data_IF_868247570441
#
_entry.id   IF_868247570441
#
_cell.length_a   1.000
_cell.length_b   1.000
_cell.length_c   1.000
_cell.angle_alpha   90.00
_cell.angle_beta   90.00
_cell.angle_gamma   90.00
#
_symmetry.space_group_name_H-M   'P 1'
#
loop_
_entity.id
_entity.type
_entity.pdbx_description
1 polymer ?
#
# COMPACT_ATOMS: atom_id res chain seq x y z
N UNK A 1 14.24 -13.47 -32.82
CA UNK A 1 14.95 -13.43 -30.83
C UNK A 1 13.90 -12.10 -30.57
N UNK A 2 12.52 -11.99 -30.33
CA UNK A 2 11.30 -11.14 -29.94
C UNK A 2 11.41 -11.49 -28.23
N UNK A 3 12.44 -11.18 -27.15
CA UNK A 3 12.04 -11.09 -26.03
C UNK A 3 11.25 -9.93 -25.57
N UNK A 4 9.74 -11.14 -25.35
CA UNK A 4 8.84 -9.75 -24.82
C UNK A 4 9.65 -9.66 -23.37
N UNK A 5 9.38 -8.37 -23.26
CA UNK A 5 9.73 -7.81 -22.06
C UNK A 5 8.54 -7.70 -21.40
N UNK A 6 8.35 -8.89 -20.65
CA UNK A 6 7.05 -9.14 -19.61
C UNK A 6 6.97 -7.98 -18.86
N UNK A 7 6.25 -6.77 -19.18
CA UNK A 7 6.00 -5.80 -18.45
C UNK A 7 5.00 -6.63 -17.21
N UNK A 8 5.44 -7.22 -16.26
CA UNK A 8 5.13 -7.66 -15.21
C UNK A 8 4.05 -6.48 -14.49
N UNK A 9 3.28 -7.03 -14.70
CA UNK A 9 1.94 -5.94 -13.99
C UNK A 9 1.90 -5.79 -12.58
N UNK A 10 2.71 -5.23 -11.85
CA UNK A 10 2.93 -4.96 -10.82
C UNK A 10 1.05 -5.65 -10.24
N UNK A 11 1.27 -6.13 -8.92
CA UNK A 11 0.43 -6.64 -8.97
C UNK A 11 -0.29 -5.57 -7.90
N UNK A 12 -0.02 -4.40 -7.77
CA UNK A 12 -0.74 -2.95 -7.32
C UNK A 12 -0.53 -1.82 -7.79
N UNK A 13 -1.44 -0.94 -8.39
CA UNK A 13 -1.44 0.04 -9.30
C UNK A 13 -0.77 1.53 -8.20
N UNK A 14 -1.28 1.50 -6.79
CA UNK A 14 -1.19 2.59 -6.10
C UNK A 14 -0.31 2.04 -4.97
N UNK A 15 -0.05 3.31 -4.23
CA UNK A 15 0.40 3.23 -2.93
C UNK A 15 -0.05 4.32 -2.32
N UNK A 16 -0.77 3.65 -0.89
CA UNK A 16 -1.14 4.66 0.03
C UNK A 16 -0.22 4.96 1.16
N UNK A 17 -0.15 6.43 1.55
CA UNK A 17 0.48 6.98 2.18
C UNK A 17 -0.61 6.44 3.50
N UNK A 18 -1.09 5.79 5.02
CA UNK A 18 -1.94 5.94 6.40
C UNK A 18 -1.17 6.68 7.17
N UNK A 19 -1.83 7.59 7.91
CA UNK A 19 -2.12 8.40 9.08
C UNK A 19 -1.55 7.80 9.91
N UNK A 20 -1.03 6.80 10.25
CA UNK A 20 -0.07 5.84 10.95
C UNK A 20 1.10 6.06 11.24
N UNK A 21 1.58 6.51 9.74
CA UNK A 21 3.14 6.98 9.43
C UNK A 21 3.56 5.65 8.45
N UNK A 22 2.75 4.28 8.33
CA UNK A 22 2.85 3.31 7.30
C UNK A 22 2.42 3.68 5.59
N UNK A 23 3.10 2.28 4.99
CA UNK A 23 2.39 2.35 3.88
C UNK A 23 2.10 1.48 2.69
N UNK A 24 0.86 1.67 2.33
CA UNK A 24 0.04 0.58 1.77
C UNK A 24 -0.27 0.04 0.24
N UNK A 25 -0.01 -0.89 -0.11
CA UNK A 25 -1.00 -0.54 -1.37
C UNK A 25 -1.47 -1.20 -1.71
N UNK A 26 -2.44 -0.34 -2.65
CA UNK A 26 -3.75 -0.97 -3.20
C UNK A 26 -4.16 -2.60 -2.99
N UNK A 27 -3.61 -3.52 -2.75
CA UNK A 27 -3.57 -4.68 -2.63
C UNK A 27 -3.64 -5.31 -1.92
N UNK A 28 -2.83 -4.47 -0.56
CA UNK A 28 -2.88 -4.76 0.77
C UNK A 28 -4.58 -4.03 1.35
N UNK A 29 -4.78 -3.31 1.02
CA UNK A 29 -5.76 -2.17 1.50
C UNK A 29 -7.59 -3.57 0.59
N UNK A 30 -7.18 -3.54 -0.53
CA UNK A 30 -8.03 -4.55 -1.24
C UNK A 30 -8.03 -5.47 -0.41
N UNK A 31 -7.24 -6.63 -0.32
CA UNK A 31 -6.85 -7.86 0.38
C UNK A 31 -7.48 -7.87 1.79
N UNK A 32 -6.98 -6.27 2.87
CA UNK A 32 -7.17 -6.47 3.90
C UNK A 32 -9.16 -6.08 4.61
N UNK A 33 -9.46 -5.11 3.54
CA UNK A 33 -11.17 -4.89 3.21
C UNK A 33 -11.91 -6.35 2.96
N UNK A 34 -11.11 -7.34 1.98
CA UNK A 34 -11.97 -8.53 1.99
C UNK A 34 -11.55 -9.56 2.88
N UNK A 35 -11.07 -9.70 3.62
CA UNK A 35 -10.25 -10.42 4.85
C UNK A 35 -11.25 -9.95 5.59
N UNK A 36 -12.10 -8.98 6.13
CA UNK A 36 -12.74 -7.89 7.08
C UNK A 36 -11.69 -7.88 8.67
N UNK A 37 -10.34 -8.02 7.88
CA UNK A 37 -9.93 -7.00 8.83
C UNK A 37 -9.84 -5.77 9.09
N UNK A 38 -10.38 -5.02 7.79
CA UNK A 38 -10.34 -3.53 7.89
C UNK A 38 -12.03 -3.46 7.19
N UNK A 39 -12.61 -2.34 7.76
CA UNK A 39 -13.90 -1.61 7.44
C UNK A 39 -13.81 -0.28 6.76
N UNK A 40 -14.62 -0.48 5.27
CA UNK A 40 -14.57 0.31 4.70
C UNK A 40 -15.31 1.65 5.38
N UNK A 41 -14.56 2.72 5.68
CA UNK A 41 -15.75 3.85 6.00
C UNK A 41 -16.12 5.01 5.32
N UNK A 42 -15.03 5.69 4.42
CA UNK A 42 -15.55 6.81 3.33
C UNK A 42 -14.38 6.77 2.25
N UNK A 43 -14.62 6.81 1.44
CA UNK A 43 -14.26 7.66 0.54
C UNK A 43 -14.54 9.56 0.04
N UNK A 44 -13.75 10.33 -0.08
CA UNK A 44 -12.90 11.09 -0.79
C UNK A 44 -12.59 11.58 -2.17
N UNK A 45 -13.44 11.84 -3.02
CA UNK A 45 -12.52 11.69 -4.67
C UNK A 45 -11.47 13.06 -4.58
N UNK A 46 -11.72 14.04 -4.10
CA UNK A 46 -10.78 15.29 -4.37
C UNK A 46 -10.56 16.61 -3.03
N UNK A 47 -9.15 16.36 -2.59
CA UNK A 47 -8.00 15.37 -2.87
C UNK A 47 -8.78 13.98 -2.64
N UNK A 48 -8.23 12.73 -3.43
CA UNK A 48 -8.72 11.02 -3.20
C UNK A 48 -7.93 10.91 -1.61
N UNK A 49 -8.83 10.82 -1.15
CA UNK A 49 -8.63 10.02 -0.06
C UNK A 49 -9.66 8.99 0.66
N UNK A 50 -9.14 7.69 1.71
CA UNK A 50 -9.62 6.89 2.23
C UNK A 50 -9.50 6.73 3.25
N UNK A 51 -10.56 6.70 4.10
CA UNK A 51 -11.01 6.42 5.33
C UNK A 51 -11.45 5.22 5.94
N UNK A 52 -10.43 3.96 6.14
CA UNK A 52 -10.89 2.71 6.90
C UNK A 52 -10.57 2.57 8.36
N UNK A 53 -11.13 1.65 9.14
CA UNK A 53 -11.15 1.50 10.13
C UNK A 53 -9.97 -0.12 10.26
N UNK A 54 -9.61 -0.06 10.91
CA UNK A 54 -8.79 -1.15 11.34
C UNK A 54 -9.22 -2.20 12.49
N UNK A 55 -8.78 -3.31 12.58
CA UNK A 55 -8.95 -4.08 13.58
C UNK A 55 -8.95 -4.19 14.88
N UNK A 56 -7.94 -3.27 15.00
CA UNK A 56 -7.82 -2.42 16.26
C UNK A 56 -8.93 -1.13 16.78
N UNK A 57 -9.57 -1.23 16.17
CA UNK A 57 -10.95 -0.25 16.10
C UNK A 57 -10.33 1.58 16.17
N UNK A 58 -9.21 1.00 15.34
CA UNK A 58 -8.51 2.76 14.78
C UNK A 58 -8.65 3.07 13.50
N UNK A 59 -9.17 4.51 13.09
CA UNK A 59 -9.41 4.97 11.87
C UNK A 59 -8.01 5.20 11.19
N UNK A 60 -7.71 4.78 10.24
CA UNK A 60 -6.81 5.46 9.25
C UNK A 60 -7.37 5.90 7.60
N UNK A 61 -6.76 6.82 7.61
CA UNK A 61 -6.50 7.97 6.70
C UNK A 61 -5.77 7.04 5.51
N UNK A 62 -6.32 6.94 4.80
CA UNK A 62 -5.17 6.18 3.31
C UNK A 62 -4.92 7.52 2.70
N UNK A 63 -3.86 7.96 2.26
CA UNK A 63 -3.35 9.15 0.95
C UNK A 63 -2.97 8.61 -0.46
N UNK A 64 -3.37 8.26 -1.54
CA UNK A 64 -2.79 7.69 -2.63
C UNK A 64 -0.95 9.02 -2.68
N UNK A 65 -0.13 8.58 -3.10
CA UNK A 65 0.96 8.93 -3.13
C UNK A 65 1.49 8.23 -4.67
N UNK A 66 2.43 8.91 -5.09
CA UNK A 66 2.86 8.37 -6.53
C UNK A 66 4.55 7.47 -5.71
N UNK A 67 4.87 6.60 -7.06
CA UNK A 67 5.94 5.47 -5.70
C UNK A 67 7.03 6.41 -6.26
N UNK A 68 7.01 7.30 -6.96
CA UNK A 68 8.30 8.62 -6.75
C UNK A 68 8.36 9.22 -5.41
N UNK A 69 7.22 9.36 -5.10
CA UNK A 69 7.36 9.90 -3.45
C UNK A 69 7.60 9.23 -2.76
N UNK A 70 7.41 8.15 -2.60
CA UNK A 70 7.94 7.04 -1.68
C UNK A 70 9.02 7.08 -1.45
N UNK A 71 9.74 7.76 0.66
CA UNK A 71 10.82 7.91 1.18
C UNK A 71 11.87 7.13 1.20
N UNK A 72 13.08 7.43 0.45
CA UNK A 72 14.23 6.45 0.50
C UNK A 72 14.15 5.66 1.11
N UNK A 73 14.52 3.95 1.20
CA UNK A 73 14.48 3.23 2.09
C UNK A 73 12.93 2.28 2.57
N UNK A 74 12.15 3.00 1.77
CA UNK A 74 10.44 2.08 1.82
C UNK A 74 10.95 0.92 0.31
N UNK A 75 10.70 0.38 0.52
CA UNK A 75 10.72 -1.33 -0.56
C UNK A 75 9.43 -2.09 -0.76
N UNK A 76 9.09 -2.01 -2.03
CA UNK A 76 7.89 -2.75 -2.06
C UNK A 76 8.07 -3.81 -2.26
N UNK A 77 8.07 -4.85 -1.41
CA UNK A 77 8.48 -6.44 -2.08
C UNK A 77 7.13 -7.17 -2.83
N UNK A 78 7.34 -7.68 -3.70
CA UNK A 78 6.45 -8.57 -4.50
C UNK A 78 6.77 -10.20 -4.20
N UNK A 79 5.89 -10.96 -3.47
CA UNK A 79 6.15 -12.62 -3.84
C UNK A 79 5.07 -12.94 -4.51
N UNK A 80 4.82 -13.56 -5.23
CA UNK A 80 3.75 -13.98 -6.17
C UNK A 80 2.96 -12.62 -6.80
N UNK A 81 1.36 -12.85 -5.66
CA UNK A 81 0.61 -12.05 -6.01
C UNK A 81 0.42 -10.96 -4.57
N UNK A 82 1.44 -11.24 -4.31
CA UNK A 82 1.02 -10.20 -2.96
C UNK A 82 2.69 -8.90 -2.81
N UNK A 83 1.34 -7.97 -3.25
CA UNK A 83 2.61 -6.71 -2.77
C UNK A 83 3.00 -5.71 -1.02
N UNK A 84 3.74 -5.77 -0.69
CA UNK A 84 3.96 -5.44 0.66
C UNK A 84 4.82 -4.25 0.83
N UNK A 85 4.55 -3.29 1.36
CA UNK A 85 5.81 -1.98 1.69
C UNK A 85 6.62 -2.63 2.65
N UNK A 86 7.77 -2.15 2.61
CA UNK A 86 8.57 -3.09 3.83
C UNK A 86 9.39 -1.88 4.07
N UNK A 87 9.59 -1.26 5.34
CA UNK A 87 10.81 -0.34 5.74
C UNK A 87 12.14 -0.87 6.26
N UNK A 88 12.69 -0.52 5.26
CA UNK A 88 14.68 -1.35 5.14
C UNK A 88 15.64 -0.54 6.09
N UNK A 89 14.93 0.81 6.26
CA UNK A 89 15.35 1.36 7.00
C UNK A 89 15.52 0.92 8.81
N UNK A 90 14.72 0.39 8.94
CA UNK A 90 14.28 0.08 10.44
C UNK A 90 15.36 -1.47 10.49
N UNK A 91 15.37 -1.99 9.48
CA UNK A 91 16.54 -3.39 9.00
C UNK A 91 18.09 -3.25 9.29
N UNK A 92 18.26 -1.85 9.17
CA UNK A 92 19.53 -1.30 9.94
C UNK A 92 19.91 -1.31 11.04
N UNK A 93 19.41 -1.27 11.98
CA UNK A 93 19.40 -0.97 13.42
C UNK A 93 19.77 -2.22 14.02
N UNK A 94 21.10 -2.87 13.58
CA UNK A 94 21.77 -3.82 14.46
C UNK A 94 22.51 -3.21 15.09
#
# INVERSE_FOLDING_TARGET
>A
MGGGIAVVALPFETVFEGSDGRYYTDWQVRHRLRTDEWTFCMQQRTPYRRLVETDDDALLLLVPIELEELPAGREIRVSGCRARVVDTRRMSSA
#
